data_IF_435652120374
#
_entry.id   IF_435652120374
#
_cell.length_a   1.000
_cell.length_b   1.000
_cell.length_c   1.000
_cell.angle_alpha   90.00
_cell.angle_beta   90.00
_cell.angle_gamma   90.00
#
_symmetry.space_group_name_H-M   'P 1'
#
loop_
_entity.id
_entity.type
_entity.pdbx_description
1 polymer ?
#
# COMPACT_ATOMS: atom_id res chain seq x y z
N UNK A 1 2.60 17.97 -22.99
CA UNK A 1 2.06 16.93 -22.99
C UNK A 1 1.93 15.94 -21.64
N UNK A 2 1.67 16.64 -20.29
CA UNK A 2 2.11 16.22 -18.60
C UNK A 2 0.88 16.49 -18.36
N UNK A 3 0.03 16.88 -18.82
CA UNK A 3 -1.52 17.84 -17.92
C UNK A 3 -2.36 16.30 -17.57
N UNK A 4 -2.03 14.74 -18.64
CA UNK A 4 -3.19 13.83 -18.07
C UNK A 4 -2.70 13.26 -17.43
N UNK A 5 -1.51 12.93 -16.92
CA UNK A 5 -1.18 12.07 -15.74
C UNK A 5 -1.95 12.62 -14.33
N UNK A 6 -2.37 13.95 -14.47
CA UNK A 6 -3.23 14.32 -13.04
C UNK A 6 -4.36 14.03 -13.17
N UNK A 7 -4.93 14.09 -14.00
CA UNK A 7 -6.79 13.75 -14.47
C UNK A 7 -6.64 11.92 -13.80
N UNK A 8 -5.54 10.94 -13.59
CA UNK A 8 -5.79 10.11 -13.73
C UNK A 8 -5.70 9.50 -12.51
N UNK A 9 -4.54 10.05 -11.29
CA UNK A 9 -4.29 10.27 -10.59
C UNK A 9 -5.19 9.28 -9.20
N UNK A 10 -6.56 10.48 -9.22
CA UNK A 10 -7.39 10.07 -7.73
C UNK A 10 -8.25 9.05 -8.58
N UNK A 11 -8.90 9.04 -9.86
CA UNK A 11 -9.82 7.63 -10.39
C UNK A 11 -9.02 6.26 -10.10
N UNK A 12 -8.24 6.69 -10.45
CA UNK A 12 -6.89 5.33 -10.52
C UNK A 12 -6.53 5.16 -8.95
N UNK A 13 -6.77 5.59 -8.06
CA UNK A 13 -6.44 5.31 -6.24
C UNK A 13 -7.58 5.00 -5.73
N UNK A 14 -8.59 5.63 -6.33
CA UNK A 14 -10.16 5.19 -6.21
C UNK A 14 -10.51 3.91 -6.41
N UNK A 15 -10.83 3.76 -7.66
CA UNK A 15 -10.74 2.46 -8.20
C UNK A 15 -9.88 1.64 -7.63
N UNK A 16 -9.01 1.52 -7.19
CA UNK A 16 -7.58 0.26 -6.50
C UNK A 16 -8.31 0.50 -5.15
N UNK A 17 -8.32 1.45 -4.80
CA UNK A 17 -8.87 1.27 -3.38
C UNK A 17 -10.72 0.64 -3.11
N UNK A 18 -11.49 0.93 -3.93
CA UNK A 18 -12.46 -0.22 -4.21
C UNK A 18 -12.55 -2.14 -4.45
N UNK A 19 -11.00 -1.96 -4.12
CA UNK A 19 -10.54 -3.48 -4.96
C UNK A 19 -10.07 -4.20 -3.92
N UNK A 20 -9.43 -3.50 -2.72
CA UNK A 20 -8.86 -3.63 -1.41
C UNK A 20 -10.00 -4.62 -0.60
N UNK A 21 -11.08 -5.17 -1.29
CA UNK A 21 -12.39 -5.74 -0.82
C UNK A 21 -12.89 -6.46 -1.55
N UNK A 22 -12.31 -7.15 -2.44
CA UNK A 22 -12.79 -7.74 -3.86
C UNK A 22 -12.71 -9.41 -3.49
N UNK A 23 -13.81 -10.04 -3.34
CA UNK A 23 -13.83 -11.67 -2.95
C UNK A 23 -12.92 -12.32 -3.76
N UNK A 24 -12.08 -11.82 -4.53
CA UNK A 24 -10.90 -12.39 -5.43
C UNK A 24 -9.52 -11.92 -4.95
N UNK A 25 -8.90 -13.08 -4.57
CA UNK A 25 -7.59 -12.79 -3.55
C UNK A 25 -6.55 -12.23 -4.40
N UNK A 26 -6.44 -12.82 -5.69
CA UNK A 26 -5.87 -11.82 -6.82
C UNK A 26 -5.97 -10.54 -6.78
N UNK A 27 -7.05 -10.34 -6.95
CA UNK A 27 -7.78 -9.15 -7.63
C UNK A 27 -7.41 -8.36 -6.31
N UNK A 28 -7.85 -8.38 -4.89
CA UNK A 28 -6.87 -7.47 -3.82
C UNK A 28 -5.16 -7.62 -3.81
N UNK A 29 -4.68 -8.54 -4.52
CA UNK A 29 -2.84 -8.78 -4.52
C UNK A 29 -2.65 -7.58 -5.52
N UNK A 30 -3.33 -7.68 -6.76
CA UNK A 30 -2.91 -6.77 -7.79
C UNK A 30 -3.20 -5.25 -7.48
N UNK A 31 -4.72 -5.09 -6.64
CA UNK A 31 -4.71 -4.18 -6.56
C UNK A 31 -3.92 -3.06 -5.73
N UNK A 32 -3.58 -3.62 -4.49
CA UNK A 32 -2.09 -2.98 -3.85
C UNK A 32 -1.04 -3.17 -4.26
N UNK A 33 -0.53 -3.91 -5.15
CA UNK A 33 0.82 -3.72 -6.28
C UNK A 33 0.25 -2.68 -7.47
N UNK A 34 -0.59 -2.06 -7.65
CA UNK A 34 -0.98 -0.91 -8.06
C UNK A 34 -1.00 -0.12 -7.63
N UNK A 35 -1.46 -0.10 -6.45
CA UNK A 35 -1.22 1.24 -5.69
C UNK A 35 0.13 1.48 -4.66
N UNK A 36 0.98 0.27 -4.13
CA UNK A 36 2.32 0.67 -4.43
C UNK A 36 2.85 1.08 -5.17
N UNK A 37 2.88 1.11 -6.76
CA UNK A 37 3.32 1.20 -8.03
C UNK A 37 3.07 3.00 -8.54
N UNK A 38 1.53 3.30 -7.72
CA UNK A 38 1.44 4.81 -7.89
C UNK A 38 2.33 5.15 -7.44
N UNK A 39 3.10 4.84 -5.99
CA UNK A 39 4.35 5.54 -5.90
C UNK A 39 5.62 6.31 -5.92
N UNK A 40 5.50 4.92 -7.46
CA UNK A 40 6.95 4.94 -8.60
C UNK A 40 6.46 6.17 -9.18
N UNK A 41 4.98 6.37 -9.52
CA UNK A 41 4.94 7.18 -10.96
C UNK A 41 4.80 8.78 -10.66
N UNK A 42 4.68 9.22 -9.32
CA UNK A 42 5.04 10.95 -8.75
C UNK A 42 5.04 10.97 -7.37
N UNK A 43 6.00 10.78 -6.98
CA UNK A 43 7.13 11.45 -5.68
C UNK A 43 5.87 12.25 -5.09
N UNK A 44 5.88 13.62 -5.28
CA UNK A 44 5.38 14.99 -4.89
C UNK A 44 3.97 14.87 -4.80
N UNK A 45 2.96 13.78 -5.25
CA UNK A 45 1.87 13.61 -5.22
C UNK A 45 1.76 12.61 -3.85
N UNK A 46 2.20 11.47 -3.97
CA UNK A 46 2.09 10.78 -2.80
C UNK A 46 2.13 11.34 -1.42
N UNK A 47 2.51 12.18 -1.15
CA UNK A 47 2.43 12.86 0.25
C UNK A 47 1.48 13.21 0.99
N UNK A 48 0.55 13.30 -0.56
CA UNK A 48 -1.04 14.33 0.06
C UNK A 48 -2.22 12.65 0.13
N UNK A 49 -1.18 11.67 -0.16
CA UNK A 49 -2.15 10.29 -0.57
C UNK A 49 -1.58 9.25 0.71
N UNK A 50 -0.57 9.43 1.34
CA UNK A 50 0.84 8.95 1.95
C UNK A 50 -0.04 7.93 2.99
N UNK A 51 -0.87 8.65 4.26
CA UNK A 51 -1.81 8.04 5.34
C UNK A 51 -2.36 7.03 4.10
N UNK A 52 -3.59 7.28 3.49
CA UNK A 52 -4.32 6.32 2.79
C UNK A 52 -3.37 5.23 2.10
N UNK A 53 -2.23 4.96 1.30
CA UNK A 53 -1.25 4.35 0.93
C UNK A 53 -1.15 3.65 2.08
N UNK A 54 -0.41 3.86 3.14
CA UNK A 54 0.02 3.15 4.27
C UNK A 54 -1.24 2.71 5.17
N UNK A 55 -2.69 3.25 5.13
CA UNK A 55 -3.14 2.52 5.50
C UNK A 55 -3.82 1.26 4.91
N UNK A 56 -4.18 0.85 3.39
CA UNK A 56 -3.81 0.14 2.40
C UNK A 56 -2.88 -0.89 2.54
N UNK A 57 -1.98 -0.41 2.62
CA UNK A 57 -1.09 -1.43 2.95
C UNK A 57 -0.95 -2.26 4.59
N UNK A 58 -1.51 -1.79 5.60
CA UNK A 58 -1.20 -2.45 6.73
C UNK A 58 -2.79 -3.14 6.97
N UNK A 59 -3.68 -2.59 6.08
CA UNK A 59 -5.07 -3.29 5.89
C UNK A 59 -4.53 -4.77 4.69
N UNK A 60 -3.66 -4.35 3.86
CA UNK A 60 -3.06 -5.80 3.56
C UNK A 60 -2.30 -6.45 3.86
N UNK A 61 -1.45 -6.30 4.97
CA UNK A 61 -0.74 -7.35 5.87
C UNK A 61 -1.62 -8.21 7.24
N UNK A 62 -3.38 -7.06 7.33
CA UNK A 62 -4.02 -7.43 8.35
C UNK A 62 -5.61 -8.84 7.79
N UNK A 63 -5.18 -8.95 6.36
CA UNK A 63 -6.31 -9.55 5.60
C UNK A 63 -6.43 -11.19 6.58
N UNK A 64 -7.52 -11.16 6.70
CA UNK A 64 -7.70 -12.91 7.25
C UNK A 64 -8.09 -13.90 6.02
N UNK A 65 -7.80 -13.75 5.34
CA UNK A 65 -8.24 -14.64 4.08
C UNK A 65 -7.14 -14.51 3.28
N UNK A 66 -6.01 -14.60 3.25
CA UNK A 66 -4.58 -15.06 2.69
C UNK A 66 -3.67 -15.99 3.45
N UNK A 67 -4.64 -16.90 2.58
CA UNK A 67 -4.10 -18.63 3.68
C UNK A 67 -2.56 -18.90 3.02
N UNK A 68 -2.15 -18.19 2.16
CA UNK A 68 -0.63 -17.93 2.04
C UNK A 68 0.54 -16.65 2.25
N UNK A 69 -0.16 -15.93 2.97
CA UNK A 69 0.05 -14.51 2.93
C UNK A 69 0.80 -13.98 1.62
N UNK A 70 -0.15 -13.97 0.07
CA UNK A 70 0.10 -13.41 -0.24
C UNK A 70 -0.25 -11.78 -0.52
N UNK A 71 -1.27 -11.42 -0.10
CA UNK A 71 -1.34 -10.18 -0.10
C UNK A 71 -0.52 -9.57 1.06
N UNK A 72 -0.08 -10.37 1.95
CA UNK A 72 0.38 -9.47 3.10
C UNK A 72 1.79 -9.20 2.33
N UNK A 73 2.66 -10.13 1.70
CA UNK A 73 3.58 -9.90 1.32
C UNK A 73 4.41 -9.04 0.10
N UNK A 74 2.63 -8.78 -0.83
CA UNK A 74 2.45 -7.70 -1.58
C UNK A 74 2.47 -6.10 -0.54
N UNK A 75 1.57 -6.25 0.60
CA UNK A 75 1.49 -5.06 1.18
C UNK A 75 2.63 -4.95 1.62
N UNK A 76 3.86 -6.07 1.98
CA UNK A 76 4.99 -5.72 2.78
C UNK A 76 5.95 -4.61 1.55
N UNK A 77 5.96 -5.59 0.26
CA UNK A 77 6.85 -5.30 -0.95
C UNK A 77 6.39 -3.57 -1.21
N UNK A 78 4.80 -3.18 -1.51
CA UNK A 78 4.52 -1.95 -1.33
C UNK A 78 4.85 -1.05 -0.70
N UNK A 79 4.79 -1.46 0.70
CA UNK A 79 5.26 -0.50 1.68
C UNK A 79 6.50 0.14 1.45
N UNK A 80 7.30 -1.02 1.10
CA UNK A 80 8.85 -0.05 1.25
C UNK A 80 9.25 0.57 -0.05
N UNK A 81 8.24 0.29 -1.13
CA UNK A 81 8.35 1.53 -1.83
C UNK A 81 7.45 2.65 -1.52
N UNK A 82 6.29 2.90 -1.05
CA UNK A 82 5.92 3.57 -0.58
C UNK A 82 6.83 4.67 0.62
N UNK A 83 7.45 4.23 1.81
CA UNK A 83 8.43 4.48 2.89
C UNK A 83 9.26 5.72 2.22
N UNK A 84 10.28 5.21 1.25
CA UNK A 84 11.13 6.35 0.22
C UNK A 84 10.36 7.25 -0.17
N UNK A 85 9.01 7.78 0.07
CA UNK A 85 8.60 9.18 -0.77
C UNK A 85 7.98 9.69 0.75
N UNK A 86 7.43 9.19 2.13
CA UNK A 86 6.97 9.53 3.23
C UNK A 86 7.85 10.70 3.82
N UNK A 87 7.39 11.58 4.45
CA UNK A 87 8.31 12.43 5.56
C UNK A 87 8.80 11.68 6.89
N UNK A 88 9.93 11.84 7.30
CA UNK A 88 10.07 10.72 9.31
C UNK A 88 8.83 11.16 9.80
N UNK A 89 8.07 12.23 10.20
CA UNK A 89 7.06 12.39 11.33
C UNK A 89 6.23 11.42 11.03
N UNK A 90 5.85 11.51 9.32
CA UNK A 90 4.58 10.55 9.00
C UNK A 90 4.89 8.88 9.72
N UNK A 91 5.89 8.81 9.24
CA UNK A 91 6.20 6.89 9.41
C UNK A 91 6.70 6.94 10.70
N UNK A 92 7.13 7.95 11.55
CA UNK A 92 7.38 8.21 13.11
C UNK A 92 6.06 7.88 14.39
N UNK A 93 4.76 8.51 12.95
CA UNK A 93 3.20 8.36 13.73
C UNK A 93 2.90 7.17 13.83
N UNK A 94 3.24 6.39 12.48
CA UNK A 94 2.83 4.83 12.10
C UNK A 94 3.86 3.71 12.66
N UNK A 95 4.88 3.95 12.31
CA UNK A 95 6.26 2.97 13.25
C UNK A 95 5.64 1.34 14.26
N UNK A 96 5.24 2.08 14.87
CA UNK A 96 4.40 1.07 15.91
C UNK A 96 4.00 0.04 15.17
N UNK A 97 2.30 0.61 14.89
CA UNK A 97 1.41 -0.14 14.02
C UNK A 97 2.34 -0.66 12.64
N UNK A 98 3.11 -0.40 11.74
CA UNK A 98 4.01 -1.33 11.21
C UNK A 98 4.60 -2.08 11.51
N UNK A 99 5.59 -1.77 12.50
CA UNK A 99 6.70 -2.92 13.17
C UNK A 99 5.33 -3.98 13.66
N UNK A 100 4.64 -4.11 14.57
CA UNK A 100 3.56 -5.12 15.23
C UNK A 100 3.31 -5.50 13.98
N UNK A 101 2.80 -5.42 13.03
CA UNK A 101 1.96 -6.11 11.66
C UNK A 101 3.27 -6.83 10.98
N UNK A 102 4.38 -6.35 10.83
CA UNK A 102 5.79 -6.56 10.42
C UNK A 102 6.33 -8.42 10.78
N UNK A 103 6.12 -7.99 11.98
CA UNK A 103 6.87 -8.74 13.49
C UNK A 103 6.57 -10.48 12.99
N UNK A 104 5.50 -10.82 12.61
CA UNK A 104 5.02 -12.01 12.73
C UNK A 104 5.85 -13.04 11.47
N UNK A 105 5.84 -12.09 10.54
CA UNK A 105 6.99 -12.59 9.40
C UNK A 105 8.03 -12.48 9.62
N UNK A 106 8.31 -12.35 10.61
CA UNK A 106 10.01 -12.96 10.89
C UNK A 106 10.82 -13.58 12.19
N UNK A 107 9.40 -14.17 13.02
CA UNK A 107 9.20 -14.89 14.09
C UNK A 107 9.30 -16.49 13.65
N UNK A 108 9.21 -16.73 12.24
CA UNK A 108 9.31 -18.14 11.58
C UNK A 108 10.69 -18.48 11.16
N UNK A 109 11.79 -17.63 11.43
CA UNK A 109 13.35 -18.47 11.33
C UNK A 109 14.06 -19.07 12.58
#
# INVERSE_FOLDING_TARGET
>A
KVVNDLVLLEPILEALTALEKDSCLLVRVLALRGLGNVASGSPEKIRRHGAQLLASMLQGMDDKDDPNNLLALEAMSSLSKILDHLEERDVQSMLLHIAIRIRPFFDSE
#
